data_IF_995091116133
#
_entry.id   IF_995091116133
#
_cell.length_a   1.000
_cell.length_b   1.000
_cell.length_c   1.000
_cell.angle_alpha   90.00
_cell.angle_beta   90.00
_cell.angle_gamma   90.00
#
_symmetry.space_group_name_H-M   'P 1'
#
loop_
_entity.id
_entity.type
_entity.pdbx_description
1 polymer ?
#
# COMPACT_ATOMS: atom_id res chain seq x y z
N UNK A 1 5.58 6.79 -4.53
CA UNK A 1 4.08 7.99 -4.15
C UNK A 1 2.90 7.30 -4.07
N UNK A 2 2.08 7.46 -3.22
CA UNK A 2 0.77 6.74 -3.48
C UNK A 2 -0.45 7.02 -4.90
N UNK A 3 -0.90 6.35 -5.23
CA UNK A 3 -2.12 6.58 -6.57
C UNK A 3 -3.01 7.41 -5.95
N UNK A 4 -3.34 8.91 -6.62
CA UNK A 4 -4.29 9.66 -6.61
C UNK A 4 -5.37 9.53 -7.51
N UNK A 5 -6.66 9.98 -7.10
CA UNK A 5 -7.61 9.96 -8.14
C UNK A 5 -7.59 10.80 -9.05
N UNK A 6 -6.74 11.81 -8.83
CA UNK A 6 -6.53 13.02 -10.02
C UNK A 6 -5.43 12.42 -10.58
N UNK A 7 -5.12 10.95 -10.55
CA UNK A 7 -4.05 10.45 -11.69
C UNK A 7 -4.52 10.41 -12.94
N UNK A 8 -3.66 10.34 -13.97
CA UNK A 8 -4.43 9.89 -15.68
C UNK A 8 -3.98 8.49 -15.71
N UNK A 9 -4.42 7.64 -16.45
CA UNK A 9 -4.99 6.73 -16.66
C UNK A 9 -3.64 6.10 -17.18
N UNK A 10 -3.13 6.54 -17.56
CA UNK A 10 -2.11 6.48 -17.91
C UNK A 10 -0.51 6.20 -17.06
N UNK A 11 -0.84 7.50 -16.09
CA UNK A 11 0.18 7.47 -14.47
C UNK A 11 -0.17 6.55 -14.39
N UNK A 12 -1.42 5.87 -13.79
CA UNK A 12 -1.90 4.73 -12.97
C UNK A 12 -0.95 3.57 -13.70
N UNK A 13 -1.09 3.28 -14.94
CA UNK A 13 -1.06 1.99 -15.64
C UNK A 13 0.71 2.12 -15.42
N UNK A 14 1.75 3.15 -15.91
CA UNK A 14 2.85 3.59 -15.75
C UNK A 14 3.44 2.57 -13.92
N UNK A 15 2.67 3.63 -13.19
CA UNK A 15 2.95 3.00 -11.84
C UNK A 15 2.78 1.62 -11.07
N UNK A 16 1.49 1.10 -11.95
CA UNK A 16 1.11 -0.81 -11.56
C UNK A 16 2.55 -1.37 -12.54
N UNK A 17 3.00 -1.02 -13.65
CA UNK A 17 3.59 -1.89 -14.38
C UNK A 17 4.82 -1.55 -13.44
N UNK A 18 6.00 -0.77 -13.02
CA UNK A 18 7.11 0.24 -12.36
C UNK A 18 6.78 -1.20 -11.29
N UNK A 19 5.47 -1.49 -10.36
CA UNK A 19 5.45 -2.03 -8.97
C UNK A 19 5.03 -4.14 -9.73
N UNK A 20 5.59 -3.90 -10.95
CA UNK A 20 5.33 -5.08 -11.08
C UNK A 20 3.90 -6.16 -11.73
N UNK A 21 2.99 -5.23 -11.34
CA UNK A 21 1.26 -5.42 -11.32
C UNK A 21 0.86 -5.47 -12.04
N UNK A 22 0.08 -6.75 -12.98
CA UNK A 22 -0.30 -7.57 -13.86
C UNK A 22 -1.72 -6.88 -13.82
N UNK A 23 -2.01 -5.47 -15.51
CA UNK A 23 -3.44 -5.30 -15.31
C UNK A 23 -4.01 -5.74 -16.68
N UNK A 24 -5.05 -5.26 -16.25
CA UNK A 24 -6.21 -6.12 -17.57
C UNK A 24 -6.32 -4.71 -18.51
N UNK A 25 -5.88 -4.70 -19.89
CA UNK A 25 -5.50 -4.31 -21.18
C UNK A 25 -6.88 -3.25 -21.57
N UNK A 26 -7.75 -3.77 -20.99
CA UNK A 26 -9.15 -3.24 -21.36
C UNK A 26 -9.66 -2.57 -19.80
N UNK A 27 -8.71 -2.38 -18.73
CA UNK A 27 -9.64 -2.06 -17.37
C UNK A 27 -9.73 -0.60 -17.92
N UNK A 28 -10.38 -0.16 -17.14
CA UNK A 28 -11.22 1.70 -16.58
C UNK A 28 -10.46 1.78 -15.57
N UNK A 29 -9.79 3.71 -16.17
CA UNK A 29 -9.75 4.24 -14.82
C UNK A 29 -9.98 3.95 -13.61
N UNK A 30 -11.31 3.68 -13.18
CA UNK A 30 -11.48 3.16 -11.53
C UNK A 30 -10.79 2.07 -11.30
N UNK A 31 -10.86 0.93 -12.02
CA UNK A 31 -10.41 -0.25 -11.81
C UNK A 31 -9.09 -1.01 -11.57
N UNK A 32 -8.09 0.59 -12.39
CA UNK A 32 -6.88 0.67 -12.77
C UNK A 32 -6.35 1.38 -11.23
N UNK A 33 -7.38 2.49 -10.50
CA UNK A 33 -6.79 2.77 -9.51
C UNK A 33 -7.17 1.87 -8.19
N UNK A 34 -8.29 1.26 -8.29
CA UNK A 34 -8.30 0.21 -7.35
C UNK A 34 -7.14 -0.89 -6.89
N UNK A 35 -6.77 -1.31 -7.84
CA UNK A 35 -5.90 -2.38 -8.35
C UNK A 35 -4.97 -1.46 -7.52
N UNK A 36 -4.08 -0.55 -8.08
CA UNK A 36 -2.84 0.22 -7.53
C UNK A 36 -3.41 0.87 -6.09
N UNK A 37 -4.36 1.13 -5.37
CA UNK A 37 -4.77 0.99 -3.77
C UNK A 37 -4.81 -0.33 -3.44
N UNK A 38 -4.91 -1.04 -3.58
CA UNK A 38 -4.55 -2.66 -3.29
C UNK A 38 -3.99 -2.63 -2.94
N UNK A 39 -2.83 -3.15 -3.66
CA UNK A 39 -1.10 -3.18 -4.28
C UNK A 39 -0.88 -1.95 -3.28
N UNK A 40 -1.31 -0.72 -2.32
CA UNK A 40 -0.29 -0.25 -1.70
C UNK A 40 0.75 -0.71 -0.96
N UNK A 41 1.97 -1.06 -0.81
CA UNK A 41 2.65 -1.32 -0.05
C UNK A 41 2.02 -0.69 1.56
N UNK A 42 1.61 -2.15 2.34
CA UNK A 42 1.24 -1.92 3.55
C UNK A 42 2.76 -0.64 3.99
N UNK A 43 1.75 0.40 4.69
CA UNK A 43 2.35 1.06 5.33
C UNK A 43 2.44 0.24 6.59
N UNK A 44 3.44 -0.69 6.53
CA UNK A 44 4.14 -1.32 8.03
C UNK A 44 4.19 0.42 9.16
N UNK A 45 2.88 0.26 9.66
CA UNK A 45 3.28 0.59 11.39
C UNK A 45 4.19 -0.42 11.80
N UNK A 46 5.62 -0.46 11.44
CA UNK A 46 6.52 -0.36 12.84
C UNK A 46 5.85 0.54 13.78
N UNK A 47 4.71 -0.43 14.47
CA UNK A 47 4.50 -0.12 15.86
C UNK A 47 5.82 -0.44 16.53
N UNK A 48 6.86 0.25 16.63
CA UNK A 48 7.76 0.21 17.20
C UNK A 48 7.45 -0.92 18.26
N UNK A 49 7.99 -1.58 18.54
CA UNK A 49 8.55 -2.49 19.41
C UNK A 49 8.52 -1.86 21.04
N UNK A 50 7.79 -0.72 21.13
CA UNK A 50 7.62 -0.10 22.23
C UNK A 50 6.44 -1.20 23.64
N UNK A 51 5.92 -1.78 23.20
CA UNK A 51 5.39 -2.87 24.34
C UNK A 51 5.92 -4.14 24.56
N UNK A 52 7.16 -4.17 24.19
CA UNK A 52 8.36 -5.26 24.68
C UNK A 52 9.48 -5.07 26.06
N UNK A 53 8.61 -4.29 26.56
CA UNK A 53 9.82 -3.71 27.94
C UNK A 53 8.74 -3.50 29.22
N UNK A 54 8.16 -4.15 29.58
CA UNK A 54 7.52 -3.71 31.07
C UNK A 54 7.22 -5.28 31.56
N UNK A 55 8.49 -5.90 31.74
CA UNK A 55 8.99 -6.64 32.67
C UNK A 55 8.78 -6.34 33.50
N UNK A 56 7.49 -5.57 34.12
CA UNK A 56 7.36 -5.85 35.89
C UNK A 56 7.37 -6.78 35.98
N UNK A 57 8.20 -7.50 36.94
CA UNK A 57 8.51 -8.64 38.16
C UNK A 57 7.98 -8.16 39.15
N UNK A 58 6.20 -7.99 39.14
CA UNK A 58 6.06 -8.53 40.47
C UNK A 58 6.11 -9.47 41.75
N UNK A 59 7.20 -9.30 42.04
CA UNK A 59 7.62 -10.12 43.67
C UNK A 59 6.69 -9.19 44.35
N UNK A 60 5.97 -10.57 44.90
CA UNK A 60 5.29 -10.67 45.92
C UNK A 60 5.05 -12.06 46.62
#
# INVERSE_FOLDING_TARGET
MPPKRSWRKETIIQWLNNHNIIVPEKAVKAELLEIALKNLPEKRYEVDDAAKKCSVDILR
#
